data_IF_254915483607
#
_entry.id   IF_254915483607
#
_cell.length_a   1.000
_cell.length_b   1.000
_cell.length_c   1.000
_cell.angle_alpha   90.00
_cell.angle_beta   90.00
_cell.angle_gamma   90.00
#
_symmetry.space_group_name_H-M   'P 1'
#
loop_
_entity.id
_entity.type
_entity.pdbx_description
1 polymer ?
#
# COMPACT_ATOMS: atom_id res chain seq x y z
N UNK A 1 -0.28 -9.26 -14.68
CA UNK A 1 0.44 -8.90 -13.02
C UNK A 1 1.81 -9.55 -13.30
N UNK A 2 2.72 -8.95 -12.88
CA UNK A 2 4.04 -9.16 -12.56
C UNK A 2 4.64 -9.73 -11.74
N UNK A 3 5.27 -10.64 -11.63
CA UNK A 3 5.51 -11.24 -9.98
C UNK A 3 6.97 -10.79 -9.41
N UNK A 4 6.96 -10.85 -8.28
CA UNK A 4 7.53 -10.97 -7.18
C UNK A 4 8.99 -11.76 -7.60
N UNK A 5 10.43 -11.93 -7.87
CA UNK A 5 11.35 -12.68 -7.92
C UNK A 5 11.97 -12.20 -6.33
N UNK A 6 13.08 -13.29 -6.10
CA UNK A 6 13.63 -13.69 -4.77
C UNK A 6 14.63 -14.29 -5.42
N UNK A 7 16.41 -13.40 -4.86
CA UNK A 7 17.62 -13.82 -5.47
C UNK A 7 18.28 -13.82 -3.71
N UNK A 8 18.78 -15.09 -3.51
CA UNK A 8 19.37 -15.19 -2.16
C UNK A 8 20.71 -15.31 -2.11
N UNK A 9 21.53 -14.78 -1.58
CA UNK A 9 23.05 -14.54 -1.79
C UNK A 9 24.04 -14.80 -0.14
N UNK A 10 25.15 -14.50 -0.42
CA UNK A 10 26.01 -14.48 0.63
C UNK A 10 26.46 -15.81 1.23
N UNK A 11 27.76 -15.60 2.17
CA UNK A 11 28.18 -16.51 2.93
C UNK A 11 27.08 -17.66 3.20
N UNK A 12 26.27 -16.94 3.87
CA UNK A 12 25.48 -18.40 4.90
C UNK A 12 23.92 -17.85 4.24
N UNK A 13 23.97 -17.69 2.79
CA UNK A 13 22.37 -17.46 2.44
C UNK A 13 21.86 -16.30 3.53
N UNK A 14 22.11 -15.15 3.71
CA UNK A 14 21.90 -14.17 4.69
C UNK A 14 21.80 -12.85 4.40
N UNK A 15 21.77 -12.84 2.74
CA UNK A 15 21.19 -11.63 1.85
C UNK A 15 20.11 -12.14 0.75
N UNK A 16 19.17 -11.41 0.95
CA UNK A 16 18.07 -10.85 -0.11
C UNK A 16 17.75 -9.95 -0.95
N UNK A 17 18.31 -10.22 -2.47
CA UNK A 17 17.09 -8.90 -3.42
C UNK A 17 15.99 -9.69 -3.55
N UNK A 18 14.88 -8.80 -3.65
CA UNK A 18 13.45 -8.59 -3.93
C UNK A 18 13.56 -7.90 -5.25
N UNK A 19 12.94 -8.45 -6.08
CA UNK A 19 12.62 -7.28 -7.51
C UNK A 19 11.17 -7.45 -8.20
N UNK A 20 10.41 -6.56 -8.05
CA UNK A 20 9.44 -6.59 -9.14
C UNK A 20 9.51 -5.33 -10.40
N UNK A 21 8.72 -6.14 -11.50
CA UNK A 21 8.83 -5.26 -12.54
C UNK A 21 10.60 -4.47 -12.46
N UNK A 22 11.40 -5.51 -12.09
CA UNK A 22 13.04 -4.28 -12.59
C UNK A 22 13.01 -3.78 -11.62
N UNK A 23 12.25 -3.34 -10.89
CA UNK A 23 12.64 -2.59 -9.83
C UNK A 23 12.85 -3.06 -8.55
N UNK A 24 13.85 -2.76 -7.73
CA UNK A 24 14.34 -3.49 -6.34
C UNK A 24 13.00 -3.00 -5.15
N UNK A 25 13.01 -3.58 -4.61
CA UNK A 25 11.51 -3.59 -3.52
C UNK A 25 12.90 -3.95 -1.77
N UNK A 26 14.14 -4.55 -2.46
CA UNK A 26 14.85 -5.00 -1.04
C UNK A 26 15.83 -5.20 -1.76
N UNK A 27 17.17 -4.97 -1.61
CA UNK A 27 18.31 -5.55 -1.37
C UNK A 27 19.40 -5.36 -0.30
N UNK A 28 19.51 -6.44 1.04
CA UNK A 28 19.98 -6.32 2.32
C UNK A 28 20.10 -7.73 2.50
N UNK A 29 20.19 -7.47 4.18
CA UNK A 29 20.13 -9.00 4.87
C UNK A 29 18.42 -9.61 4.87
N UNK A 30 18.67 -11.07 5.02
CA UNK A 30 17.57 -11.49 5.53
C UNK A 30 17.06 -11.29 6.96
N UNK A 31 17.94 -11.31 7.72
CA UNK A 31 18.09 -11.10 9.14
C UNK A 31 17.31 -9.89 9.12
N UNK A 32 16.18 -9.88 9.63
CA UNK A 32 15.13 -8.15 10.51
C UNK A 32 13.90 -8.23 8.79
N UNK A 33 14.03 -9.01 8.17
CA UNK A 33 13.33 -8.82 6.65
C UNK A 33 11.96 -8.69 7.12
N UNK A 34 11.20 -9.82 8.17
CA UNK A 34 9.93 -10.24 8.86
C UNK A 34 9.97 -10.05 10.11
N UNK A 35 9.80 -9.51 10.97
CA UNK A 35 9.65 -9.30 12.24
C UNK A 35 8.31 -8.66 12.88
N UNK A 36 8.28 -9.24 14.30
CA UNK A 36 7.23 -8.98 14.93
C UNK A 36 7.61 -7.79 15.82
N UNK A 37 6.54 -6.51 15.45
CA UNK A 37 6.69 -5.31 16.22
C UNK A 37 5.31 -5.07 16.70
N UNK A 38 5.37 -4.70 18.35
CA UNK A 38 4.28 -3.87 18.68
C UNK A 38 3.05 -4.90 18.81
N UNK A 39 3.07 -6.47 18.67
CA UNK A 39 2.55 -7.44 18.14
C UNK A 39 1.86 -8.04 16.90
N UNK A 40 2.08 -6.91 16.41
CA UNK A 40 2.06 -7.14 14.74
C UNK A 40 3.32 -7.73 13.74
N UNK A 41 3.15 -8.76 12.62
CA UNK A 41 4.10 -8.88 12.10
C UNK A 41 3.88 -7.89 10.84
N UNK A 42 5.63 -7.34 10.59
CA UNK A 42 6.01 -6.13 10.04
C UNK A 42 6.81 -6.96 8.93
N UNK A 43 6.85 -6.51 7.98
CA UNK A 43 8.08 -6.38 6.72
C UNK A 43 8.61 -5.26 6.16
N UNK A 44 10.09 -5.33 6.59
CA UNK A 44 11.17 -4.36 6.29
C UNK A 44 11.54 -4.28 5.15
N UNK A 45 11.47 -3.32 4.06
CA UNK A 45 11.97 -2.94 2.68
C UNK A 45 12.52 -1.36 2.44
N UNK A 46 14.04 -1.97 1.72
CA UNK A 46 14.30 -0.29 1.46
C UNK A 46 14.59 0.21 0.21
N UNK A 47 13.46 -0.66 -0.79
CA UNK A 47 13.42 -0.09 -2.40
C UNK A 47 14.46 0.48 -3.03
N UNK A 48 15.81 -0.45 -2.84
CA UNK A 48 17.40 0.05 -3.31
C UNK A 48 17.90 0.95 -2.78
N UNK A 49 17.36 1.50 -2.06
CA UNK A 49 17.93 2.79 -0.62
C UNK A 49 18.37 2.08 0.65
N UNK A 50 19.89 2.92 1.79
CA UNK A 50 19.90 2.49 2.79
C UNK A 50 19.09 3.49 3.61
N UNK A 51 17.60 3.30 3.22
CA UNK A 51 16.18 3.82 4.08
C UNK A 51 15.41 2.76 3.87
N UNK A 52 15.09 1.93 5.62
CA UNK A 52 14.34 0.72 5.50
C UNK A 52 13.47 1.63 5.58
N UNK A 53 11.96 1.05 5.38
CA UNK A 53 10.13 1.18 5.24
C UNK A 53 9.56 -0.20 5.98
N UNK A 54 8.69 -0.08 6.75
CA UNK A 54 8.26 -0.70 7.69
C UNK A 54 6.70 -0.79 7.31
N UNK A 55 6.55 -2.41 7.05
CA UNK A 55 5.20 -2.40 6.65
C UNK A 55 4.23 -3.47 7.54
N UNK A 56 2.97 -3.19 8.30
CA UNK A 56 2.36 -4.53 8.52
C UNK A 56 1.60 -5.32 7.39
N UNK A 57 2.11 -6.54 8.02
CA UNK A 57 1.41 -7.37 6.90
C UNK A 57 0.11 -8.06 7.55
N UNK A 58 -1.12 -8.13 6.57
CA UNK A 58 -2.37 -8.53 6.42
C UNK A 58 -2.76 -9.55 5.46
N UNK A 59 -3.80 -10.28 6.10
CA UNK A 59 -4.10 -11.24 4.87
C UNK A 59 -5.26 -10.57 4.51
N UNK A 60 -5.47 -10.66 2.95
CA UNK A 60 -6.98 -10.41 2.38
C UNK A 60 -7.32 -10.71 1.27
N UNK A 61 -7.94 -12.48 1.54
CA UNK A 61 -8.55 -13.13 0.33
C UNK A 61 -7.56 -13.98 0.28
N UNK A 62 -7.17 -14.26 -1.03
CA UNK A 62 -5.88 -14.90 -1.43
C UNK A 62 -4.38 -13.84 -1.32
N UNK A 63 -4.48 -12.71 -0.88
CA UNK A 63 -3.04 -11.82 -0.66
C UNK A 63 -2.69 -11.71 0.27
N UNK A 64 -1.36 -11.28 0.92
CA UNK A 64 -0.79 -10.78 1.67
C UNK A 64 -0.28 -9.58 1.76
N UNK A 65 -0.94 -8.53 2.02
CA UNK A 65 -0.92 -7.27 2.06
C UNK A 65 -0.03 -6.04 3.21
N UNK A 66 1.12 -5.05 2.61
CA UNK A 66 1.45 -4.06 3.46
C UNK A 66 0.86 -2.95 3.75
N UNK A 67 0.17 -2.73 5.09
CA UNK A 67 -0.19 -1.66 5.32
C UNK A 67 0.60 -0.83 6.21
N UNK A 68 0.38 0.80 6.17
CA UNK A 68 1.51 1.88 6.29
C UNK A 68 1.25 1.49 8.18
N UNK A 69 2.47 1.62 8.74
CA UNK A 69 2.47 2.22 10.25
C UNK A 69 2.47 3.41 10.06
N UNK A 70 1.44 3.98 11.33
CA UNK A 70 2.11 5.50 11.76
C UNK A 70 2.86 6.44 11.56
N UNK A 71 3.59 5.55 12.77
CA UNK A 71 4.96 6.13 13.27
C UNK A 71 5.95 6.38 11.97
N UNK A 72 5.69 5.69 10.81
CA UNK A 72 6.92 5.65 9.56
C UNK A 72 5.96 6.56 8.36
N UNK A 73 4.42 6.34 7.91
CA UNK A 73 3.90 6.95 6.72
C UNK A 73 3.38 8.31 7.19
N UNK A 74 2.63 8.04 8.48
CA UNK A 74 1.85 9.97 8.63
C UNK A 74 2.71 10.65 9.46
N UNK A 75 3.57 9.95 10.41
CA UNK A 75 4.74 11.09 11.58
C UNK A 75 5.53 11.96 10.54
N UNK A 76 6.29 11.14 9.56
CA UNK A 76 7.24 10.93 8.76
C UNK A 76 7.08 11.14 7.25
N UNK A 77 5.98 11.45 7.27
CA UNK A 77 5.45 11.86 5.63
C UNK A 77 6.53 10.51 4.75
N UNK A 78 7.08 9.66 5.12
CA UNK A 78 7.69 8.81 4.07
C UNK A 78 7.21 8.66 2.55
N UNK A 79 7.11 8.51 1.77
CA UNK A 79 6.55 7.56 0.01
C UNK A 79 6.05 6.60 0.71
N UNK A 80 4.83 6.03 0.27
CA UNK A 80 4.61 4.90 0.34
C UNK A 80 4.00 4.07 -1.02
N UNK A 81 4.92 3.05 -0.47
CA UNK A 81 4.75 2.06 -2.07
C UNK A 81 4.47 0.97 -1.75
N UNK A 82 2.87 0.62 -2.45
CA UNK A 82 2.04 -0.50 -1.84
C UNK A 82 3.17 -2.03 -2.12
N UNK A 83 2.22 -2.80 -0.97
CA UNK A 83 3.10 -4.27 -0.75
C UNK A 83 2.16 -5.29 -0.65
N UNK A 84 1.70 -5.60 -2.21
CA UNK A 84 0.82 -6.72 -1.95
C UNK A 84 1.24 -7.83 -2.41
N UNK A 85 1.63 -8.99 -2.23
CA UNK A 85 1.89 -10.44 -2.41
C UNK A 85 0.96 -11.13 -2.58
N UNK A 86 0.89 -11.56 -3.52
CA UNK A 86 0.04 -13.32 -4.16
C UNK A 86 0.08 -14.30 -2.94
N UNK A 87 -0.61 -15.05 -2.74
CA UNK A 87 -0.02 -16.15 -1.60
C UNK A 87 1.16 -17.18 -2.00
N UNK A 88 0.96 -17.29 -3.55
CA UNK A 88 2.33 -18.15 -3.64
C UNK A 88 3.79 -17.00 -3.70
N UNK A 89 3.85 -15.63 -4.16
CA UNK A 89 4.64 -14.56 -3.84
C UNK A 89 5.23 -15.05 -2.50
N UNK A 90 3.95 -14.75 -1.21
CA UNK A 90 4.53 -14.61 0.32
C UNK A 90 4.98 -15.62 0.61
N UNK A 91 4.55 -17.51 0.12
CA UNK A 91 5.22 -18.50 0.50
C UNK A 91 6.42 -18.59 -0.01
N UNK A 92 6.59 -18.42 -1.27
CA UNK A 92 8.44 -18.19 -1.57
C UNK A 92 9.07 -17.71 -0.87
N UNK A 93 8.74 -16.07 -0.51
CA UNK A 93 9.31 -15.05 0.50
C UNK A 93 9.51 -16.28 2.01
N UNK A 94 8.60 -16.37 2.59
CA UNK A 94 8.15 -17.51 3.42
C UNK A 94 9.22 -18.39 3.52
N UNK A 95 9.60 -19.27 2.82
CA UNK A 95 10.74 -20.69 2.50
C UNK A 95 12.07 -19.49 2.42
N UNK A 96 12.36 -18.72 1.49
CA UNK A 96 13.80 -18.05 2.17
C UNK A 96 13.76 -17.31 3.41
N UNK A 97 13.25 -16.84 4.06
CA UNK A 97 13.13 -16.09 5.21
C UNK A 97 12.65 -16.99 6.37
N UNK A 98 14.03 -17.56 7.39
CA UNK A 98 14.13 -18.36 8.11
C UNK A 98 12.79 -17.73 9.60
N UNK A 99 11.73 -17.83 9.36
CA UNK A 99 10.71 -16.73 10.06
C UNK A 99 9.74 -18.24 10.61
N UNK A 100 9.65 -18.58 11.90
CA UNK A 100 8.66 -19.10 12.37
C UNK A 100 7.22 -19.11 11.94
N UNK A 101 6.66 -20.30 11.55
CA UNK A 101 5.28 -20.92 11.35
C UNK A 101 4.28 -19.63 12.74
N UNK A 102 4.74 -19.87 13.94
CA UNK A 102 3.77 -19.59 14.84
C UNK A 102 4.20 -18.06 15.29
N UNK A 103 4.97 -17.37 14.43
CA UNK A 103 5.30 -16.09 14.03
C UNK A 103 4.11 -15.66 13.02
N UNK A 104 4.40 -16.28 11.84
CA UNK A 104 3.29 -15.49 10.93
C UNK A 104 2.24 -16.27 10.96
N UNK A 105 1.68 -17.28 11.38
CA UNK A 105 0.11 -17.76 12.43
C UNK A 105 -0.38 -16.21 13.36
N UNK A 106 0.46 -15.08 13.41
CA UNK A 106 -0.27 -13.87 14.09
C UNK A 106 -0.38 -12.56 12.93
N UNK A 107 -0.09 -12.86 12.16
CA UNK A 107 -0.92 -12.09 10.84
C UNK A 107 -1.84 -11.85 10.73
N UNK A 108 -3.01 -11.12 10.55
CA UNK A 108 -4.23 -10.68 11.15
C UNK A 108 -5.19 -10.71 9.93
N UNK A 109 -6.27 -10.50 9.83
CA UNK A 109 -6.84 -10.24 8.53
C UNK A 109 -7.02 -8.50 8.19
N UNK A 110 -7.13 -8.46 6.84
CA UNK A 110 -6.95 -7.16 6.72
C UNK A 110 -8.65 -6.47 6.88
N UNK A 111 -8.80 -4.87 7.37
CA UNK A 111 -9.95 -4.82 7.72
C UNK A 111 -10.40 -3.46 6.15
N UNK A 112 -11.05 -3.26 6.36
CA UNK A 112 -11.89 -2.27 5.66
C UNK A 112 -10.71 -0.67 5.44
N UNK A 113 -10.67 -0.69 7.20
CA UNK A 113 -9.50 0.47 7.55
C UNK A 113 -8.49 0.41 6.55
N UNK A 114 -7.96 -0.54 7.12
CA UNK A 114 -6.59 -0.76 6.16
C UNK A 114 -6.97 -0.40 4.64
N UNK A 115 -8.08 -1.13 4.07
CA UNK A 115 -7.30 -0.37 2.72
C UNK A 115 -7.57 0.93 2.44
N UNK A 116 -8.19 1.67 3.21
CA UNK A 116 -8.16 2.77 3.24
C UNK A 116 -7.44 3.62 3.76
N UNK A 117 -6.54 3.00 4.87
CA UNK A 117 -5.24 3.57 5.38
C UNK A 117 -4.01 3.50 3.86
N UNK A 118 -4.13 2.00 3.63
CA UNK A 118 -2.94 1.89 2.38
C UNK A 118 -3.63 3.05 1.41
N UNK A 119 -4.63 3.22 0.58
CA UNK A 119 -5.08 4.10 -0.36
C UNK A 119 -4.67 5.24 0.40
N UNK A 120 -5.13 6.15 1.27
CA UNK A 120 -4.59 7.84 1.72
C UNK A 120 -3.18 7.60 1.38
N UNK A 121 -2.41 6.72 1.97
CA UNK A 121 -0.86 7.00 1.94
C UNK A 121 -0.53 6.77 0.99
N UNK A 122 -1.41 6.41 -0.88
CA UNK A 122 -0.45 6.87 -1.93
C UNK A 122 -0.54 8.55 -2.54
N UNK A 123 -0.97 9.28 -1.40
CA UNK A 123 -1.07 10.60 -1.96
C UNK A 123 0.58 11.35 -1.58
N UNK A 124 1.05 11.38 -2.83
CA UNK A 124 2.43 11.76 -2.55
C UNK A 124 2.67 13.43 -1.61
N UNK A 125 3.36 13.89 -0.95
CA UNK A 125 3.29 15.46 -0.27
C UNK A 125 2.82 15.39 0.53
N UNK A 126 2.29 14.53 1.39
CA UNK A 126 1.32 14.73 2.40
C UNK A 126 1.48 15.71 3.55
N UNK A 127 0.75 16.56 3.90
CA UNK A 127 0.82 16.73 5.28
C UNK A 127 1.44 15.72 6.87
N UNK A 128 2.44 16.72 7.34
CA UNK A 128 2.86 16.07 8.73
C UNK A 128 1.58 16.13 9.74
N UNK A 129 0.95 14.63 9.94
CA UNK A 129 0.04 14.63 11.29
C UNK A 129 0.30 13.49 12.29
N UNK A 130 -0.41 13.46 13.29
CA UNK A 130 -0.05 12.27 14.41
C UNK A 130 -0.61 10.86 14.11
N UNK A 131 -1.88 11.22 13.70
CA UNK A 131 -2.38 9.80 13.12
C UNK A 131 -3.28 9.94 12.04
N UNK A 132 -3.94 8.36 11.74
CA UNK A 132 -4.58 8.46 10.41
C UNK A 132 -5.76 9.64 10.51
N UNK A 133 -6.35 9.03 11.79
CA UNK A 133 -7.83 10.39 12.01
C UNK A 133 -7.25 12.16 11.76
N UNK A 134 -6.71 12.36 12.24
CA UNK A 134 -6.13 13.59 11.68
C UNK A 134 -5.66 13.95 10.16
N UNK A 135 -4.97 12.69 9.64
CA UNK A 135 -4.71 12.53 8.39
C UNK A 135 -5.92 12.70 7.13
N UNK A 136 -6.96 11.70 7.83
CA UNK A 136 -7.94 12.16 6.90
C UNK A 136 -9.31 13.34 6.73
N UNK A 137 -9.22 14.12 8.04
CA UNK A 137 -9.29 15.13 8.28
C UNK A 137 -8.67 16.64 7.71
N UNK A 138 -7.39 15.97 7.41
CA UNK A 138 -7.01 17.17 6.60
C UNK A 138 -7.04 17.05 5.64
N UNK A 139 -7.24 15.64 4.88
CA UNK A 139 -7.23 15.44 3.29
C UNK A 139 -8.88 15.95 2.83
N UNK A 140 -9.99 15.33 3.53
CA UNK A 140 -11.06 15.32 3.21
C UNK A 140 -11.15 16.77 3.23
N UNK A 141 -11.56 17.45 4.30
CA UNK A 141 -11.40 18.52 5.07
C UNK A 141 -10.76 19.58 3.69
N UNK A 142 -10.10 19.69 2.77
CA UNK A 142 -9.07 20.28 1.85
C UNK A 142 -8.88 20.01 0.54
N UNK A 143 -10.30 19.25 0.32
CA UNK A 143 -10.28 19.22 -1.12
C UNK A 143 -10.92 20.05 -1.89
N UNK A 144 -10.44 20.77 -3.06
CA UNK A 144 -11.22 21.70 -3.69
C UNK A 144 -11.82 21.48 -4.94
N UNK A 145 -11.09 20.54 -5.50
CA UNK A 145 -11.86 19.64 -7.09
C UNK A 145 -10.90 18.82 -7.49
N UNK A 146 -11.96 18.40 -8.52
CA UNK A 146 -11.74 16.70 -8.82
C UNK A 146 -11.41 17.27 -10.73
N UNK A 147 -10.43 16.53 -10.98
CA UNK A 147 -10.35 16.69 -12.43
C UNK A 147 -11.19 16.07 -13.32
N UNK A 148 -12.24 15.84 -13.07
CA UNK A 148 -13.60 14.95 -13.18
C UNK A 148 -15.08 15.87 -13.18
N UNK A 149 -15.39 16.76 -13.76
CA UNK A 149 -16.59 17.08 -13.12
C UNK A 149 -18.14 16.53 -12.52
N UNK A 150 -18.08 14.95 -12.94
CA UNK A 150 -18.96 14.28 -12.60
C UNK A 150 -18.64 13.15 -11.38
N UNK A 151 -17.56 13.70 -10.66
CA UNK A 151 -17.25 13.40 -9.61
C UNK A 151 -16.89 14.36 -8.87
N UNK A 152 -17.75 14.42 -7.39
CA UNK A 152 -17.84 15.07 -5.61
C UNK A 152 -17.22 14.69 -4.82
N UNK A 153 -17.24 15.44 -3.42
CA UNK A 153 -16.87 14.94 -2.36
C UNK A 153 -18.28 13.87 -1.70
N UNK A 154 -19.26 13.89 -1.80
CA UNK A 154 -20.31 13.06 -1.63
C UNK A 154 -20.12 11.55 -2.53
N UNK A 155 -20.03 11.49 -3.60
CA UNK A 155 -19.86 10.50 -4.84
C UNK A 155 -18.56 9.76 -3.75
N UNK A 156 -17.30 10.34 -3.92
CA UNK A 156 -16.39 9.78 -3.31
C UNK A 156 -16.71 9.45 -1.79
N UNK A 157 -17.44 10.19 -1.43
CA UNK A 157 -17.64 9.69 0.47
C UNK A 157 -18.53 8.64 0.02
N UNK A 158 -19.38 8.18 -0.67
CA UNK A 158 -19.95 6.90 -0.58
C UNK A 158 -19.20 5.92 -1.26
N UNK A 159 -18.02 6.11 -2.04
CA UNK A 159 -16.82 4.94 -2.46
C UNK A 159 -16.92 4.27 -1.24
N UNK A 160 -15.71 5.42 -0.08
CA UNK A 160 -15.11 5.07 1.30
C UNK A 160 -16.08 4.63 2.06
N UNK A 161 -17.34 4.93 2.27
CA UNK A 161 -18.41 3.97 3.15
C UNK A 161 -18.64 2.45 2.41
N UNK A 162 -18.82 2.19 1.32
CA UNK A 162 -19.08 0.87 0.93
C UNK A 162 -17.49 0.23 1.01
N UNK A 163 -18.13 -1.26 1.49
CA UNK A 163 -17.40 -2.25 1.48
C UNK A 163 -16.34 -2.43 -0.02
N UNK A 164 -15.07 -2.53 0.89
CA UNK A 164 -14.05 -2.36 -0.82
C UNK A 164 -13.52 -3.80 -0.53
N UNK A 165 -12.72 -3.89 -2.23
CA UNK A 165 -11.96 -5.11 -2.16
C UNK A 165 -11.17 -5.21 -3.36
N UNK A 166 -9.82 -5.31 -3.11
CA UNK A 166 -8.49 -5.17 -4.17
C UNK A 166 -8.63 -5.90 -5.20
N UNK A 167 -8.71 -5.35 -6.27
CA UNK A 167 -8.76 -5.70 -7.63
C UNK A 167 -7.36 -5.58 -8.93
N UNK A 168 -6.79 -6.94 -9.65
CA UNK A 168 -6.13 -6.33 -10.38
C UNK A 168 -6.49 -5.21 -11.27
N UNK A 169 -5.21 -4.27 -11.28
CA UNK A 169 -5.82 -3.26 -12.51
C UNK A 169 -5.14 -3.86 -13.72
N UNK A 170 -6.16 -4.46 -14.61
CA UNK A 170 -5.66 -4.69 -16.15
C UNK A 170 -6.40 -3.62 -16.94
N UNK A 171 -6.54 -2.11 -16.61
CA UNK A 171 -7.48 -1.29 -17.07
C UNK A 171 -6.62 -0.19 -18.06
N UNK A 172 -6.10 -1.05 -19.53
CA UNK A 172 -5.43 -0.38 -19.99
C UNK A 172 -5.93 1.55 -20.53
N UNK A 173 -7.47 0.97 -20.58
CA UNK A 173 -7.51 2.66 -20.94
C UNK A 173 -8.48 3.25 -19.77
N UNK A 174 -8.50 3.24 -18.93
CA UNK A 174 -8.93 3.98 -17.58
C UNK A 174 -8.62 5.46 -17.54
N UNK A 175 -9.52 6.17 -17.60
CA UNK A 175 -9.51 7.24 -17.38
C UNK A 175 -8.94 7.81 -15.60
N UNK A 176 -7.59 8.62 -15.38
CA UNK A 176 -7.08 8.89 -14.65
C UNK A 176 -7.89 10.14 -14.07
N UNK A 177 -8.37 9.83 -13.04
CA UNK A 177 -9.03 11.33 -11.83
C UNK A 177 -8.41 11.71 -11.25
N UNK A 178 -7.76 13.03 -10.64
CA UNK A 178 -6.96 13.50 -10.23
C UNK A 178 -7.71 14.35 -9.08
N UNK A 179 -7.50 14.12 -7.77
CA UNK A 179 -8.05 15.19 -6.83
C UNK A 179 -7.17 16.14 -6.23
N UNK A 180 -7.29 17.54 -6.31
CA UNK A 180 -6.98 18.73 -5.91
C UNK A 180 -6.99 18.84 -4.72
N UNK A 181 -6.18 18.78 -3.87
CA UNK A 181 -6.06 19.29 -1.96
C UNK A 181 -5.37 20.67 -1.44
N UNK A 182 -5.98 21.41 -0.80
CA UNK A 182 -5.19 22.73 -0.68
C UNK A 182 -4.63 22.32 0.94
N UNK A 183 -3.44 22.33 0.83
CA UNK A 183 -2.37 22.06 2.05
C UNK A 183 -0.91 22.78 2.22
N UNK A 184 -0.98 23.98 2.27
CA UNK A 184 -0.50 25.04 1.84
C UNK A 184 -0.31 25.54 0.55
N UNK A 185 -0.17 24.45 -0.09
CA UNK A 185 0.09 24.12 -1.38
C UNK A 185 -0.96 23.49 -2.17
N UNK A 186 -1.52 23.74 -3.59
CA UNK A 186 -1.89 22.80 -4.53
C UNK A 186 -1.74 21.37 -4.40
N UNK A 187 -1.74 20.19 -4.02
CA UNK A 187 -1.49 18.55 -4.06
C UNK A 187 -2.25 18.14 -5.15
N UNK A 188 -1.47 17.56 -6.31
CA UNK A 188 -2.22 16.36 -7.17
C UNK A 188 -2.46 15.27 -6.70
N UNK A 189 -3.46 14.83 -6.62
CA UNK A 189 -3.68 13.21 -6.09
C UNK A 189 -4.30 12.38 -7.30
N UNK A 190 -3.26 11.95 -8.16
CA UNK A 190 -3.60 10.99 -9.17
C UNK A 190 -4.62 9.38 -8.66
N UNK A 191 -5.12 9.47 -7.82
CA UNK A 191 -5.96 8.76 -6.88
C UNK A 191 -7.15 7.72 -7.35
N UNK A 192 -7.87 7.89 -8.19
CA UNK A 192 -8.84 7.48 -8.75
C UNK A 192 -8.69 7.20 -10.31
N UNK A 193 -9.74 5.88 -10.59
CA UNK A 193 -9.78 5.60 -11.84
C UNK A 193 -10.73 5.37 -12.17
N UNK A 194 -11.78 6.16 -13.62
CA UNK A 194 -12.69 6.00 -14.33
C UNK A 194 -13.10 4.47 -15.45
N UNK A 195 -13.60 3.66 -15.32
CA UNK A 195 -13.39 2.54 -15.99
C UNK A 195 -14.91 2.02 -16.57
N UNK A 196 -15.61 2.12 -17.44
CA UNK A 196 -17.10 1.68 -17.57
C UNK A 196 -17.65 2.03 -16.59
N UNK A 197 -17.60 3.49 -16.55
CA UNK A 197 -18.63 4.17 -15.37
C UNK A 197 -18.34 3.83 -13.87
N UNK A 198 -17.71 3.11 -13.55
CA UNK A 198 -17.30 2.66 -12.48
C UNK A 198 -16.09 3.05 -12.11
N UNK A 199 -15.89 3.81 -10.69
CA UNK A 199 -14.68 4.25 -9.62
C UNK A 199 -13.94 3.50 -8.88
N UNK A 200 -12.92 3.82 -9.05
CA UNK A 200 -12.07 2.70 -8.37
C UNK A 200 -10.75 3.91 -7.76
N UNK A 201 -10.27 3.27 -6.45
CA UNK A 201 -9.37 3.85 -5.70
C UNK A 201 -7.92 3.24 -6.27
N UNK A 202 -7.81 3.95 -7.03
CA UNK A 202 -5.66 3.46 -7.68
C UNK A 202 -4.85 3.25 -6.44
N UNK A 203 -4.34 1.80 -5.80
CA UNK A 203 -3.63 1.90 -5.12
C UNK A 203 -1.94 2.13 -6.08
N UNK A 204 -1.34 1.37 -7.03
CA UNK A 204 -0.59 1.06 -7.77
C UNK A 204 -0.82 1.26 -9.25
N UNK A 205 -0.25 0.64 -10.24
CA UNK A 205 0.06 0.20 -11.54
C UNK A 205 -0.81 -1.12 -11.72
N UNK A 206 -0.76 -1.91 -10.73
CA UNK A 206 -1.05 -3.27 -10.85
C UNK A 206 -2.17 -3.53 -10.35
N UNK A 207 -2.88 -2.56 -9.32
CA UNK A 207 -4.03 -2.79 -8.03
C UNK A 207 -4.70 -1.34 -7.98
N UNK A 208 -5.93 -1.82 -7.91
CA UNK A 208 -7.05 -0.80 -7.50
C UNK A 208 -7.65 -1.44 -6.22
N UNK A 209 -8.78 -0.83 -5.96
CA UNK A 209 -9.49 -0.57 -4.35
C UNK A 209 -11.30 -0.81 -5.94
N UNK A 210 -12.03 -1.20 -5.56
CA UNK A 210 -13.54 -1.20 -6.35
C UNK A 210 -14.57 -1.72 -4.72
N UNK A 211 -15.64 -0.66 -5.20
CA UNK A 211 -17.07 -0.88 -4.39
C UNK A 211 -17.16 -2.80 -4.09
N UNK A 212 -17.37 -3.30 -3.28
CA UNK A 212 -17.95 -4.64 -3.72
C UNK A 212 -19.76 -4.42 -3.51
N UNK A 213 -20.13 -5.13 -4.83
CA UNK A 213 -21.56 -5.31 -4.95
C UNK A 213 -22.60 -6.00 -3.85
#
# INVERSE_FOLDING_TARGET
>A
MKRYKYKISGLYNDWCQITKNDEVYHDGPLIGLIIPINGDIVITLNFGSSIFYTYKLRFYEDLVIGVPLETEYIKNSRPYIPVIFTKEEFAELRNITYVDEKLLSKITECSHHNLLEIWICTLDGRPLCENFHELNNEIFGNIVAFSDESIDISKLNNILNTPLQIVSNNFLSSKVITIYIDSNKIIEWNSLLLENRDYYLSLDEDFALKQRK
#
